data_IF_230740934617
#
_entry.id   IF_230740934617
#
_cell.length_a   1.000
_cell.length_b   1.000
_cell.length_c   1.000
_cell.angle_alpha   90.00
_cell.angle_beta   90.00
_cell.angle_gamma   90.00
#
_symmetry.space_group_name_H-M   'P 1'
#
loop_
_entity.id
_entity.type
_entity.pdbx_description
1 polymer ?
#
# COMPACT_ATOMS: atom_id res chain seq x y z
N UNK A 1 6.39 -22.24 6.64
CA UNK A 1 5.55 -21.57 5.77
C UNK A 1 5.01 -20.91 6.73
N UNK A 2 4.07 -19.77 6.08
CA UNK A 2 3.22 -19.23 6.83
C UNK A 2 1.58 -19.43 7.44
N UNK A 3 1.53 -19.85 8.43
CA UNK A 3 0.58 -20.18 8.98
C UNK A 3 -0.85 -19.19 9.00
N UNK A 4 -1.50 -19.15 7.74
CA UNK A 4 -2.16 -18.37 7.52
C UNK A 4 -3.39 -17.89 8.59
N UNK A 5 -3.90 -19.39 8.86
CA UNK A 5 -4.47 -19.10 10.05
C UNK A 5 -5.01 -18.27 11.37
N UNK A 6 -3.57 -18.73 11.85
CA UNK A 6 -3.49 -17.97 13.07
C UNK A 6 -3.16 -16.29 12.50
N UNK A 7 -2.44 -15.87 11.43
CA UNK A 7 -2.51 -14.74 11.06
C UNK A 7 -3.30 -13.70 10.63
N UNK A 8 -4.45 -14.62 10.25
CA UNK A 8 -6.06 -13.85 9.66
C UNK A 8 -6.68 -13.68 11.05
N UNK A 9 -6.88 -14.95 12.17
CA UNK A 9 -7.10 -14.33 13.55
C UNK A 9 -5.95 -12.91 13.96
N UNK A 10 -5.27 -12.99 14.30
CA UNK A 10 -4.47 -11.91 14.70
C UNK A 10 -5.04 -10.67 13.38
N UNK A 11 -5.14 -10.50 12.03
CA UNK A 11 -5.55 -9.69 11.56
C UNK A 11 -7.18 -9.26 12.02
N UNK A 12 -7.84 -10.55 12.16
CA UNK A 12 -9.35 -9.36 12.79
C UNK A 12 -9.25 -8.83 14.34
N UNK A 13 -8.53 -9.53 14.73
CA UNK A 13 -8.21 -8.86 15.61
C UNK A 13 -7.78 -7.21 16.58
N UNK A 14 -6.31 -7.06 15.62
CA UNK A 14 -6.02 -5.84 15.39
C UNK A 14 -6.06 -5.20 14.18
N UNK A 15 -6.78 -5.74 13.58
CA UNK A 15 -6.91 -4.79 12.37
C UNK A 15 -5.49 -4.96 11.46
N UNK A 16 -4.52 -5.45 11.54
CA UNK A 16 -3.30 -6.19 11.24
C UNK A 16 -2.68 -7.21 11.10
N UNK A 17 -1.56 -7.73 10.05
CA UNK A 17 -0.78 -8.91 10.60
C UNK A 17 0.44 -8.54 10.32
N UNK A 18 1.34 -8.81 10.99
CA UNK A 18 2.86 -8.45 10.47
C UNK A 18 3.73 -9.45 11.86
N UNK A 19 5.15 -9.74 11.17
CA UNK A 19 5.38 -9.88 9.68
C UNK A 19 5.00 -11.30 8.89
N UNK A 20 4.72 -10.73 7.38
CA UNK A 20 4.44 -12.01 6.59
C UNK A 20 5.52 -12.25 5.71
N UNK A 21 6.28 -13.55 5.66
CA UNK A 21 6.99 -13.63 4.41
C UNK A 21 6.38 -13.76 3.10
N UNK A 22 7.18 -12.89 2.38
CA UNK A 22 6.37 -12.92 0.54
C UNK A 22 7.16 -13.70 -0.30
N UNK A 23 8.86 -13.09 -0.40
CA UNK A 23 9.57 -13.47 -0.79
C UNK A 23 11.44 -13.61 -0.20
N UNK A 24 11.95 -14.25 -0.39
CA UNK A 24 13.56 -13.90 0.13
C UNK A 24 14.56 -12.72 -0.28
N UNK A 25 15.42 -12.77 0.77
CA UNK A 25 15.88 -10.98 0.77
C UNK A 25 16.61 -11.26 -0.30
N UNK A 26 16.89 -12.19 -1.01
CA UNK A 26 17.83 -12.06 -2.78
C UNK A 26 16.61 -11.29 -3.47
N UNK A 27 15.55 -11.63 -3.63
CA UNK A 27 15.08 -11.58 -4.68
C UNK A 27 14.14 -10.02 -4.20
N UNK A 28 13.59 -9.87 -3.01
CA UNK A 28 13.28 -8.40 -2.39
C UNK A 28 14.73 -7.07 -2.96
N UNK A 29 15.83 -7.49 -2.81
CA UNK A 29 17.33 -6.68 -2.92
C UNK A 29 17.07 -6.83 -4.61
N UNK A 30 16.69 -8.01 -5.55
CA UNK A 30 16.62 -7.99 -6.89
C UNK A 30 15.65 -7.02 -7.25
N UNK A 31 14.33 -6.56 -6.80
CA UNK A 31 13.78 -5.73 -6.94
C UNK A 31 13.97 -4.18 -6.81
N UNK A 32 14.69 -3.87 -5.49
CA UNK A 32 14.95 -2.90 -5.20
C UNK A 32 16.12 -2.36 -6.25
N UNK A 33 17.11 -3.08 -6.94
CA UNK A 33 17.80 -2.86 -7.69
C UNK A 33 17.12 -2.18 -9.10
N UNK A 34 15.75 -2.95 -9.61
CA UNK A 34 14.82 -2.59 -10.59
C UNK A 34 14.29 -1.61 -10.51
N UNK A 35 13.75 -1.08 -8.85
CA UNK A 35 13.09 -0.07 -8.77
C UNK A 35 14.28 1.60 -9.07
N UNK A 36 15.34 1.36 -8.60
CA UNK A 36 16.67 2.24 -8.48
C UNK A 36 17.15 2.39 -9.99
N UNK A 37 16.83 1.76 -10.81
CA UNK A 37 17.28 1.46 -12.77
C UNK A 37 15.60 1.66 -13.26
N UNK A 38 14.68 1.73 -12.46
CA UNK A 38 13.41 2.37 -13.10
C UNK A 38 13.80 4.11 -12.49
N UNK A 39 13.74 4.86 -12.07
CA UNK A 39 14.04 6.04 -11.08
C UNK A 39 14.70 6.56 -12.09
N UNK A 40 16.33 6.06 -12.44
CA UNK A 40 17.56 6.50 -13.56
C UNK A 40 16.89 6.63 -14.76
N UNK A 41 15.61 6.27 -15.31
CA UNK A 41 15.31 6.56 -16.11
C UNK A 41 14.24 7.43 -16.44
N UNK A 42 12.99 7.29 -15.26
CA UNK A 42 11.87 7.88 -15.40
C UNK A 42 11.72 9.00 -14.07
N UNK A 43 12.66 9.48 -13.70
CA UNK A 43 12.87 9.87 -12.00
C UNK A 43 11.95 9.14 -11.36
N UNK A 44 11.96 10.29 -9.78
CA UNK A 44 11.21 9.22 -8.58
C UNK A 44 10.24 8.71 -8.44
N UNK A 45 9.64 7.27 -8.58
CA UNK A 45 8.53 6.66 -8.53
C UNK A 45 8.14 6.86 -7.17
N UNK A 46 8.20 7.42 -6.19
CA UNK A 46 7.76 7.56 -4.86
C UNK A 46 6.33 8.33 -4.97
N UNK A 47 5.28 7.94 -4.39
CA UNK A 47 3.83 8.43 -4.45
C UNK A 47 3.02 8.63 -6.14
N UNK A 48 3.99 7.44 -6.72
CA UNK A 48 3.33 7.30 -7.76
C UNK A 48 2.41 6.27 -7.88
N UNK A 49 0.74 6.74 -8.42
CA UNK A 49 0.32 5.31 -8.54
C UNK A 49 0.13 4.60 -9.63
N UNK A 50 -0.57 3.38 -9.22
CA UNK A 50 -0.60 2.50 -10.84
C UNK A 50 0.68 2.00 -11.34
N UNK A 51 1.64 2.09 -10.48
CA UNK A 51 3.29 1.38 -10.99
C UNK A 51 3.16 -0.02 -11.81
N UNK A 52 2.11 -0.40 -11.31
CA UNK A 52 2.08 -2.71 -11.84
C UNK A 52 1.32 -2.16 -13.29
N UNK A 53 1.25 -1.17 -13.86
CA UNK A 53 0.67 -0.71 -15.27
C UNK A 53 2.36 -0.43 -16.26
N UNK A 54 2.98 0.22 -15.40
CA UNK A 54 4.69 0.36 -16.12
C UNK A 54 5.31 -0.77 -15.73
N UNK A 55 5.76 -1.04 -14.78
CA UNK A 55 6.70 -2.52 -14.34
C UNK A 55 5.95 -3.73 -14.33
N UNK A 56 6.88 -4.35 -14.75
CA UNK A 56 5.99 -6.08 -15.05
C UNK A 56 6.42 -7.01 -13.55
N UNK A 57 7.39 -6.01 -12.81
CA UNK A 57 7.65 -7.02 -12.18
C UNK A 57 6.75 -6.92 -10.87
N UNK A 58 6.64 -5.39 -10.49
CA UNK A 58 5.32 -4.98 -9.86
C UNK A 58 4.35 -6.03 -9.44
N UNK A 59 3.74 -6.11 -11.08
CA UNK A 59 1.99 -7.07 -11.33
C UNK A 59 2.79 -8.27 -11.05
N UNK A 60 3.65 -8.51 -10.96
CA UNK A 60 4.21 -10.39 -10.45
C UNK A 60 4.05 -10.09 -9.01
N UNK A 61 4.69 -9.34 -8.59
CA UNK A 61 4.39 -9.01 -7.04
C UNK A 61 3.18 -9.62 -6.40
N UNK A 62 2.55 -7.99 -7.06
CA UNK A 62 1.27 -7.83 -6.95
C UNK A 62 0.25 -9.03 -6.87
N UNK A 63 0.53 -10.09 -7.84
CA UNK A 63 -0.32 -11.42 -8.08
C UNK A 63 0.76 -12.42 -7.33
N UNK A 64 1.63 -12.71 -6.77
CA UNK A 64 2.38 -13.17 -5.99
C UNK A 64 1.42 -14.04 -5.31
N UNK A 65 1.77 -15.33 -4.44
CA UNK A 65 0.84 -16.58 -4.39
C UNK A 65 0.73 -16.14 -2.63
N UNK A 66 1.95 -16.11 -2.08
CA UNK A 66 2.16 -15.33 -0.79
C UNK A 66 1.37 -14.00 0.00
N UNK A 67 0.86 -13.39 -1.25
CA UNK A 67 0.40 -12.72 -1.05
C UNK A 67 -1.08 -12.32 -1.19
N UNK A 68 -1.37 -13.22 -2.31
CA UNK A 68 -3.13 -13.22 -2.59
C UNK A 68 -3.46 -14.57 -1.91
N UNK A 69 -2.83 -15.15 -1.21
CA UNK A 69 -3.84 -16.43 -0.54
C UNK A 69 -3.75 -15.80 0.93
N UNK A 70 -3.44 -14.66 1.14
CA UNK A 70 -3.96 -13.97 2.51
C UNK A 70 -4.49 -13.08 1.89
N UNK A 71 -4.71 -12.58 1.45
CA UNK A 71 -5.43 -11.03 0.53
C UNK A 71 -7.04 -12.18 0.34
N UNK A 72 -7.07 -13.54 0.00
CA UNK A 72 -8.41 -14.47 -0.26
C UNK A 72 -8.92 -14.48 1.06
N UNK A 73 -8.24 -14.70 2.35
CA UNK A 73 -8.71 -15.25 3.72
C UNK A 73 -9.33 -13.45 4.01
N UNK A 74 -8.86 -12.38 3.70
CA UNK A 74 -9.66 -11.26 4.23
C UNK A 74 -10.65 -10.84 3.67
N UNK A 75 -10.58 -10.70 1.82
CA UNK A 75 -11.36 -10.48 0.81
C UNK A 75 -12.39 -10.88 0.64
N UNK A 76 -11.65 -12.63 0.47
CA UNK A 76 -12.39 -13.65 -0.33
C UNK A 76 -12.09 -14.25 -1.57
N UNK A 77 -12.74 -15.01 -2.39
CA UNK A 77 -11.72 -15.58 -3.72
C UNK A 77 -12.23 -14.36 -4.77
N UNK A 78 -12.60 -13.12 -4.96
CA UNK A 78 -13.15 -12.36 -5.87
C UNK A 78 -12.08 -11.12 -6.07
N UNK A 79 -10.74 -11.12 -5.99
CA UNK A 79 -10.17 -9.73 -5.51
C UNK A 79 -9.40 -8.52 -7.12
N UNK A 80 -9.93 -7.21 -6.62
CA UNK A 80 -9.20 -6.90 -7.18
C UNK A 80 -7.56 -5.95 -6.69
N UNK A 81 -7.02 -5.96 -7.99
CA UNK A 81 -5.87 -4.65 -7.41
C UNK A 81 -6.29 -3.54 -7.96
N UNK A 82 -6.75 -2.48 -6.92
CA UNK A 82 -6.71 -1.33 -7.24
C UNK A 82 -5.84 -0.17 -7.10
N UNK A 83 -4.52 -0.71 -6.62
CA UNK A 83 -3.36 0.62 -6.53
C UNK A 83 -2.14 -0.46 -6.16
N UNK A 84 -1.15 -0.12 -6.94
CA UNK A 84 0.42 -0.17 -6.62
C UNK A 84 1.08 1.10 -6.64
N UNK A 85 2.01 1.46 -5.64
CA UNK A 85 2.46 2.38 -5.11
C UNK A 85 3.95 2.60 -4.34
N UNK A 86 5.16 3.04 -4.28
CA UNK A 86 6.48 3.05 -3.53
C UNK A 86 6.40 4.07 -2.26
N UNK A 87 6.46 3.72 -1.39
CA UNK A 87 6.74 4.12 -0.46
C UNK A 87 8.04 4.62 -0.40
N UNK A 88 8.93 5.45 -0.38
CA UNK A 88 10.30 5.71 -0.33
C UNK A 88 10.66 6.93 0.72
N UNK A 89 11.61 6.29 2.10
CA UNK A 89 12.13 7.40 2.61
C UNK A 89 13.48 7.70 2.41
N UNK A 90 13.89 8.74 1.37
CA UNK A 90 15.08 8.69 2.00
C UNK A 90 16.26 8.53 3.08
N UNK A 91 17.50 8.37 2.53
CA UNK A 91 18.75 8.22 3.83
C UNK A 91 18.55 9.94 4.91
N UNK A 92 18.37 9.99 5.69
CA UNK A 92 18.84 11.04 6.60
C UNK A 92 17.89 12.78 6.28
N UNK A 93 15.95 11.47 6.10
CA UNK A 93 15.01 12.64 5.77
C UNK A 93 14.01 12.58 6.69
N UNK A 94 13.93 14.21 7.56
CA UNK A 94 12.56 14.20 8.32
C UNK A 94 11.21 14.16 7.90
N UNK A 95 11.12 13.35 6.95
CA UNK A 95 9.77 12.86 6.14
C UNK A 95 9.41 11.92 6.85
N UNK A 96 8.26 12.04 7.49
CA UNK A 96 7.02 10.81 8.28
C UNK A 96 5.51 10.70 7.60
N UNK A 97 5.20 9.91 7.89
CA UNK A 97 3.61 9.80 7.90
C UNK A 97 2.94 10.38 9.10
N UNK A 98 2.28 10.85 9.18
CA UNK A 98 1.54 10.95 10.36
C UNK A 98 0.51 10.23 10.76
N UNK A 99 -0.36 9.96 12.06
CA UNK A 99 -1.30 9.09 12.22
C UNK A 99 -2.63 9.42 11.42
N UNK A 100 -2.80 8.23 10.68
CA UNK A 100 -4.02 8.28 9.66
C UNK A 100 -4.86 7.09 9.31
N UNK A 101 -5.88 6.96 8.52
CA UNK A 101 -6.92 6.11 7.84
C UNK A 101 -6.77 5.51 6.70
N UNK A 102 -6.42 5.00 5.83
CA UNK A 102 -6.42 4.49 4.18
C UNK A 102 -7.73 4.99 3.78
N UNK A 103 -8.65 4.29 3.87
CA UNK A 103 -9.97 3.82 3.90
C UNK A 103 -10.76 5.82 3.52
N UNK A 104 -10.64 7.13 4.09
CA UNK A 104 -10.64 8.07 3.61
C UNK A 104 -9.83 8.90 2.45
N UNK A 105 -9.02 8.12 1.94
CA UNK A 105 -8.80 8.38 0.83
C UNK A 105 -9.96 8.60 -0.63
N UNK A 106 -9.83 7.04 -0.64
CA UNK A 106 -11.05 6.54 -1.81
C UNK A 106 -12.46 7.07 -2.18
N UNK A 107 -13.12 6.94 -1.13
CA UNK A 107 -14.94 7.33 -1.30
C UNK A 107 -15.78 6.01 -1.84
N UNK A 108 -14.88 4.71 -0.84
CA UNK A 108 -15.67 3.39 -1.35
C UNK A 108 -16.24 3.21 -0.95
N UNK A 109 -17.56 1.68 -1.74
CA UNK A 109 -18.79 1.82 -1.16
C UNK A 109 -18.71 0.51 0.43
N UNK A 110 -17.91 0.03 0.57
CA UNK A 110 -17.42 -0.40 1.43
C UNK A 110 -15.97 -0.35 1.73
N UNK A 111 -15.70 -1.31 3.37
CA UNK A 111 -14.16 -0.78 3.77
C UNK A 111 -13.70 -2.18 3.67
N UNK A 112 -14.44 -3.18 2.26
CA UNK A 112 -13.58 -4.66 2.04
C UNK A 112 -11.92 -3.95 0.76
N UNK A 113 -11.55 -3.70 1.94
CA UNK A 113 -10.43 -3.75 1.81
C UNK A 113 -9.09 -3.64 2.07
N UNK A 114 -7.87 -4.17 1.75
CA UNK A 114 -7.13 -4.68 2.57
C UNK A 114 -5.43 -3.60 1.74
N UNK A 115 -4.50 -3.10 2.35
CA UNK A 115 -3.27 -2.65 2.13
C UNK A 115 -1.81 -4.01 2.10
N UNK A 116 -1.90 -4.17 1.50
CA UNK A 116 -0.09 -5.12 2.08
C UNK A 116 0.81 -4.31 1.48
N UNK A 117 1.63 -4.34 2.48
CA UNK A 117 2.97 -3.26 2.39
C UNK A 117 4.78 -4.28 2.45
N UNK A 118 5.30 -4.05 1.34
CA UNK A 118 6.42 -5.42 0.93
C UNK A 118 7.66 -4.57 1.38
N UNK A 119 8.23 -5.36 2.17
CA UNK A 119 9.48 -4.14 2.08
C UNK A 119 10.86 -4.80 1.60
N UNK A 120 11.18 -4.08 0.20
CA UNK A 120 12.18 -4.09 -0.71
C UNK A 120 13.49 -3.80 0.48
N UNK A 121 13.81 -3.01 1.20
CA UNK A 121 14.74 -2.76 1.72
C UNK A 121 14.45 -2.64 3.52
N UNK A 122 15.20 -2.74 4.65
CA UNK A 122 15.23 -3.03 6.11
C UNK A 122 13.82 -1.87 6.15
N UNK A 123 13.01 -2.92 7.18
CA UNK A 123 12.07 -1.61 7.92
C UNK A 123 12.27 -1.96 9.44
N UNK A 124 12.21 -1.06 9.97
CA UNK A 124 12.59 -0.86 11.61
C UNK A 124 12.47 0.57 12.52
N UNK A 125 13.05 -0.03 13.70
CA UNK A 125 12.41 1.51 14.51
C UNK A 125 13.50 3.24 14.03
N UNK A 126 14.56 2.50 13.28
CA UNK A 126 15.81 3.73 13.02
C UNK A 126 15.25 4.18 11.80
N UNK A 127 14.83 3.51 10.80
CA UNK A 127 14.64 3.88 9.15
C UNK A 127 12.86 4.39 8.86
N UNK A 128 12.33 4.25 9.86
CA UNK A 128 10.48 4.38 10.19
C UNK A 128 9.87 3.29 9.38
N UNK A 129 9.88 2.40 9.77
CA UNK A 129 8.90 0.96 9.86
C UNK A 129 7.71 1.58 10.50
N UNK A 130 6.32 1.29 10.02
CA UNK A 130 4.94 1.53 10.43
C UNK A 130 4.89 0.91 12.08
N UNK A 131 3.99 2.15 12.71
CA UNK A 131 3.54 1.75 14.05
C UNK A 131 1.83 1.76 13.73
N UNK A 132 1.16 0.79 14.32
CA UNK A 132 -0.23 0.41 14.32
C UNK A 132 -1.29 0.30 15.98
N UNK A 133 -1.99 1.37 15.83
CA UNK A 133 -2.67 0.51 17.19
C UNK A 133 -3.65 -0.45 16.58
N UNK A 134 -3.53 -1.25 17.75
CA UNK A 134 -4.23 -2.97 17.91
C UNK A 134 -5.62 -2.20 18.00
N UNK A 135 -6.57 -3.19 16.95
CA UNK A 135 -8.14 -3.03 17.15
C UNK A 135 -8.91 -2.11 17.07
N UNK A 136 -7.67 -0.43 16.53
CA UNK A 136 -8.55 0.68 16.06
C UNK A 136 -9.32 0.25 14.83
N UNK A 137 -9.47 -0.25 13.81
CA UNK A 137 -10.13 -1.03 12.64
C UNK A 137 -11.38 -0.96 12.93
N UNK A 138 -12.02 -1.48 14.19
CA UNK A 138 -13.22 -1.63 14.81
C UNK A 138 -14.23 -0.31 14.64
N UNK A 139 -13.39 0.70 15.21
CA UNK A 139 -14.15 2.14 15.49
C UNK A 139 -14.05 2.92 13.75
N UNK A 140 -14.20 2.06 13.07
CA UNK A 140 -14.63 2.91 11.52
C UNK A 140 -13.62 4.22 12.04
N UNK A 141 -14.12 5.21 10.72
CA UNK A 141 -13.45 5.96 10.28
C UNK A 141 -13.28 6.96 11.87
N UNK A 142 -11.85 7.50 12.49
CA UNK A 142 -12.00 8.65 13.20
C UNK A 142 -12.29 9.87 12.25
N UNK A 143 -12.04 10.94 13.26
CA UNK A 143 -12.00 12.26 12.13
C UNK A 143 -10.32 12.55 12.20
N UNK A 144 -10.28 13.12 10.88
CA UNK A 144 -8.77 13.65 10.58
C UNK A 144 -8.81 15.16 10.45
N UNK A 145 -7.88 15.36 10.84
CA UNK A 145 -7.84 17.15 10.61
C UNK A 145 -6.41 17.28 9.83
N UNK A 146 -6.18 18.62 9.23
CA UNK A 146 -5.33 19.03 7.50
C UNK A 146 -3.85 19.40 8.84
N UNK A 147 -2.49 18.58 8.74
CA UNK A 147 -1.68 19.46 9.11
C UNK A 147 -0.84 20.03 7.75
N UNK A 148 -0.18 21.20 8.46
CA UNK A 148 0.79 21.94 7.84
C UNK A 148 2.09 21.64 8.08
N UNK A 149 2.84 20.68 8.32
CA UNK A 149 3.90 19.84 8.78
C UNK A 149 3.94 19.63 7.10
N UNK A 150 5.59 20.23 6.81
CA UNK A 150 5.88 20.01 5.25
C UNK A 150 6.63 18.72 5.35
N UNK A 151 6.66 17.82 6.24
CA UNK A 151 7.61 16.61 6.43
C UNK A 151 6.55 15.67 6.41
N UNK A 152 5.15 16.04 6.66
CA UNK A 152 4.35 14.45 6.66
C UNK A 152 4.04 14.64 4.74
N UNK A 153 4.46 13.01 4.46
CA UNK A 153 4.52 12.79 3.08
C UNK A 153 3.02 12.08 2.82
N UNK A 154 2.48 12.71 3.44
CA UNK A 154 0.50 12.25 3.26
C UNK A 154 -0.02 12.85 2.05
N UNK A 155 -0.46 12.47 1.51
CA UNK A 155 -1.05 13.32 0.27
C UNK A 155 -2.27 14.10 0.83
N UNK A 156 -2.71 13.91 1.27
CA UNK A 156 -3.77 15.37 1.87
C UNK A 156 -3.50 16.19 3.04
N UNK A 157 -2.14 15.70 3.44
CA UNK A 157 -1.80 16.56 4.54
C UNK A 157 -1.95 15.94 6.26
N UNK A 158 -3.44 14.89 5.85
CA UNK A 158 -4.33 14.57 7.01
C UNK A 158 -3.87 13.91 8.44
N UNK A 159 -3.83 13.98 9.58
CA UNK A 159 -3.51 13.43 10.52
C UNK A 159 -4.86 12.86 11.42
N UNK A 160 -4.89 11.93 12.41
CA UNK A 160 -5.32 11.73 13.49
C UNK A 160 -5.64 12.52 14.87
N UNK A 161 -5.76 13.70 15.19
CA UNK A 161 -5.52 14.33 16.77
C UNK A 161 -5.63 13.47 17.84
N UNK A 162 -4.63 13.51 19.20
CA UNK A 162 -4.92 12.90 19.99
C UNK A 162 -4.96 11.36 20.32
N UNK A 163 -4.26 10.53 19.07
CA UNK A 163 -3.89 9.12 18.83
C UNK A 163 -2.82 8.96 21.07
N UNK A 164 -3.15 8.17 21.46
CA UNK A 164 -2.31 7.49 22.52
C UNK A 164 -1.13 6.48 21.65
N UNK A 165 0.25 7.23 21.40
CA UNK A 165 0.94 6.28 21.14
C UNK A 165 1.70 5.43 21.75
N UNK A 166 1.17 5.25 23.61
CA UNK A 166 1.70 4.00 24.13
C UNK A 166 0.88 2.88 23.56
N UNK A 167 -0.05 3.09 22.88
CA UNK A 167 -1.03 1.64 22.39
C UNK A 167 -0.83 1.34 21.19
N UNK A 168 0.59 1.95 20.40
CA UNK A 168 0.48 2.00 19.40
C UNK A 168 2.47 0.51 19.30
N UNK A 169 2.13 -0.78 18.22
CA UNK A 169 3.14 -1.39 18.13
C UNK A 169 3.89 -1.03 16.74
N UNK A 170 5.29 -1.33 17.03
CA UNK A 170 6.10 -1.58 16.22
C UNK A 170 5.61 -2.57 15.26
N UNK A 171 5.83 -2.56 13.82
CA UNK A 171 6.05 -3.42 12.96
C UNK A 171 7.12 -3.50 11.98
N UNK A 172 7.94 -4.11 12.36
CA UNK A 172 9.23 -4.08 11.81
C UNK A 172 9.65 -4.94 10.73
N UNK A 173 10.19 -4.81 9.79
CA UNK A 173 10.43 -6.34 8.20
C UNK A 173 11.48 -6.20 8.47
N UNK A 174 11.97 -7.37 7.76
CA UNK A 174 13.44 -7.87 6.47
C UNK A 174 13.05 -7.61 5.33
N UNK A 175 13.80 -7.36 4.55
CA UNK A 175 13.13 -7.43 3.06
C UNK A 175 12.92 -8.28 2.61
N UNK A 176 11.78 -8.62 1.86
CA UNK A 176 11.11 -9.37 1.27
C UNK A 176 9.54 -9.91 2.38
N UNK A 177 9.39 -9.33 3.39
CA UNK A 177 8.56 -9.49 4.57
C UNK A 177 7.42 -8.72 4.34
N UNK A 178 6.38 -8.59 4.95
CA UNK A 178 5.09 -7.98 3.99
C UNK A 178 4.27 -7.47 5.39
N UNK A 179 3.62 -6.20 5.96
CA UNK A 179 2.75 -5.83 6.63
C UNK A 179 1.13 -6.02 6.04
N UNK A 180 0.41 -6.29 6.46
CA UNK A 180 -1.07 -6.08 5.84
C UNK A 180 -2.13 -5.46 7.51
N UNK A 181 -2.85 -4.47 6.79
CA UNK A 181 -3.71 -4.01 6.95
C UNK A 181 -5.12 -3.18 6.35
N UNK A 182 -6.29 -3.54 7.68
CA UNK A 182 -7.16 -3.00 7.32
C UNK A 182 -7.12 -1.67 7.24
N UNK A 183 -8.13 -1.06 6.12
CA UNK A 183 -7.84 0.66 5.80
C UNK A 183 -8.46 1.92 7.01
N UNK A 184 -9.08 0.65 7.88
CA UNK A 184 -9.41 1.86 9.12
C UNK A 184 -8.55 1.61 10.75
N UNK A 185 -7.14 0.41 10.24
CA UNK A 185 -6.26 0.67 11.45
C UNK A 185 -5.51 1.93 10.77
N UNK A 186 -5.37 2.39 12.37
CA UNK A 186 -4.46 3.61 12.86
C UNK A 186 -3.50 3.12 12.30
N UNK A 187 -2.49 3.90 11.67
CA UNK A 187 -0.68 3.88 11.49
C UNK A 187 -0.13 4.86 10.87
N UNK A 188 0.82 5.24 11.23
CA UNK A 188 1.98 6.06 11.18
C UNK A 188 3.20 5.38 11.07
N UNK A 189 4.41 6.15 10.42
CA UNK A 189 5.53 6.26 9.96
C UNK A 189 6.63 7.11 10.11
N UNK A 190 7.55 7.10 11.28
CA UNK A 190 8.75 7.79 11.94
C UNK A 190 9.76 7.95 10.68
N UNK A 191 10.46 9.48 11.07
CA UNK A 191 11.25 9.87 9.71
C UNK A 191 12.48 8.57 9.73
N UNK A 192 13.00 8.55 8.76
CA UNK A 192 14.07 7.71 8.35
C UNK A 192 15.66 8.88 8.58
N UNK A 193 16.28 7.49 9.87
CA UNK A 193 17.28 8.58 10.69
C UNK A 193 18.62 7.40 10.23
N UNK A 194 18.62 6.49 9.58
CA UNK A 194 19.53 5.60 8.47
C UNK A 194 20.31 6.09 7.29
N UNK A 195 21.43 5.71 7.41
CA UNK A 195 22.09 6.42 5.99
C UNK A 195 21.71 5.60 4.33
N UNK A 196 20.61 5.08 4.48
CA UNK A 196 19.80 4.11 3.44
C UNK A 196 18.91 4.50 3.67
N UNK A 197 17.99 4.24 2.05
CA UNK A 197 16.48 4.50 1.82
C UNK A 197 16.07 3.27 2.63
N UNK A 198 14.72 3.81 3.00
CA UNK A 198 13.88 3.19 3.01
C UNK A 198 12.58 2.80 1.94
N UNK A 199 12.38 0.97 1.49
CA UNK A 199 12.12 1.45 0.21
C UNK A 199 10.15 0.20 0.73
N UNK A 200 9.38 0.71 0.42
CA UNK A 200 8.42 -0.04 0.61
C UNK A 200 7.50 -0.41 -0.97
N UNK A 201 6.90 -0.95 -0.95
CA UNK A 201 5.65 -1.39 -2.10
C UNK A 201 4.43 -1.96 -1.47
N UNK A 202 3.18 -0.73 -1.77
CA UNK A 202 2.10 -0.86 -0.95
C UNK A 202 1.05 -1.30 -2.39
N UNK A 203 0.13 -2.49 -2.17
CA UNK A 203 -0.36 -2.64 -2.77
C UNK A 203 -1.80 -2.52 -2.24
N UNK A 204 -2.84 -2.26 -3.13
CA UNK A 204 -4.00 -1.63 -2.43
C UNK A 204 -5.06 -2.72 -3.14
N UNK A 205 -5.84 -3.91 -2.23
CA UNK A 205 -6.62 -4.73 -2.78
C UNK A 205 -8.10 -4.47 -2.49
N UNK A 206 -8.66 -4.57 -3.22
CA UNK A 206 -10.43 -4.87 -3.13
C UNK A 206 -11.20 -6.09 -3.30
N UNK A 207 -12.52 -6.46 -2.78
CA UNK A 207 -13.24 -6.94 -2.86
C UNK A 207 -13.81 -6.57 -4.62
N UNK A 208 -14.73 -7.59 -5.36
CA UNK A 208 -15.11 -7.08 -6.16
C UNK A 208 -15.95 -6.31 -6.37
N UNK A 209 -17.04 -6.89 -5.05
CA UNK A 209 -18.31 -6.04 -5.05
C UNK A 209 -18.23 -4.22 -4.35
N UNK A 210 -16.86 -3.96 -3.95
CA UNK A 210 -16.72 -2.90 -3.53
C UNK A 210 -17.02 -1.60 -4.69
N UNK A 211 -17.65 -0.63 -4.67
CA UNK A 211 -17.73 0.18 -5.73
C UNK A 211 -17.36 1.88 -5.21
N UNK A 212 -16.81 2.52 -6.13
CA UNK A 212 -16.03 3.82 -6.57
C UNK A 212 -17.22 4.61 -6.37
N UNK A 213 -17.21 5.30 -5.02
CA UNK A 213 -18.71 6.53 -4.91
C UNK A 213 -18.57 7.91 -5.46
N UNK A 214 -17.17 8.49 -5.42
CA UNK A 214 -16.77 9.91 -5.78
C UNK A 214 -16.84 10.11 -7.43
N UNK A 215 -16.41 8.98 -7.97
CA UNK A 215 -17.24 9.00 -9.41
C UNK A 215 -16.70 7.67 -10.43
N UNK A 216 -17.15 7.29 -11.92
CA UNK A 216 -16.92 6.33 -12.18
C UNK A 216 -15.88 5.66 -13.39
N UNK A 217 -14.57 6.66 -13.31
CA UNK A 217 -13.30 6.91 -13.94
C UNK A 217 -13.02 5.77 -13.31
N UNK A 218 -12.81 5.62 -12.40
CA UNK A 218 -11.65 4.56 -11.49
C UNK A 218 -11.48 3.15 -12.07
N UNK A 219 -10.35 2.39 -11.84
CA UNK A 219 -9.84 1.42 -12.79
C UNK A 219 -9.54 0.56 -11.58
N UNK A 220 -9.48 -0.62 -12.07
CA UNK A 220 -8.67 -1.86 -11.16
C UNK A 220 -8.31 -3.31 -12.21
N UNK A 221 -7.47 -4.18 -11.99
CA UNK A 221 -7.18 -4.92 -12.46
C UNK A 221 -7.75 -6.16 -11.37
N UNK A 222 -9.12 -7.45 -11.95
CA UNK A 222 -9.24 -8.55 -11.52
C UNK A 222 -8.00 -9.29 -11.69
N UNK A 223 -7.86 -9.79 -10.39
CA UNK A 223 -6.14 -10.89 -9.86
C UNK A 223 -6.30 -11.80 -9.13
N UNK A 224 -7.55 -12.18 -8.99
CA UNK A 224 -7.91 -13.49 -8.67
C UNK A 224 -9.78 -13.51 -8.76
N UNK A 225 -10.03 -14.80 -9.18
CA UNK A 225 -11.45 -15.09 -9.12
C UNK A 225 -11.67 -14.56 -10.61
N UNK A 226 -13.41 -13.79 -10.04
CA UNK A 226 -14.04 -13.25 -11.14
C UNK A 226 -14.94 -12.16 -10.82
N UNK A 227 -14.85 -10.81 -11.58
CA UNK A 227 -15.67 -10.05 -11.69
C UNK A 227 -16.61 -9.49 -12.32
N UNK A 228 -17.91 -10.13 -11.12
CA UNK A 228 -19.38 -9.79 -12.18
C UNK A 228 -19.71 -8.59 -11.76
N UNK A 229 -19.20 -7.65 -10.92
CA UNK A 229 -19.71 -6.11 -10.85
C UNK A 229 -19.47 -5.27 -12.07
N UNK A 230 -18.06 -5.50 -12.02
CA UNK A 230 -17.73 -4.27 -13.27
C UNK A 230 -17.51 -3.13 -12.37
N UNK A 231 -17.14 -2.31 -11.32
CA UNK A 231 -17.46 -1.57 -10.92
C UNK A 231 -16.48 -0.55 -10.91
N UNK A 232 -15.28 -1.09 -11.50
CA UNK A 232 -14.26 -0.33 -11.63
C UNK A 232 -13.86 -0.94 -13.47
N UNK A 233 -13.16 0.29 -13.92
CA UNK A 233 -12.84 0.30 -15.31
C UNK A 233 -11.92 -0.75 -15.30
N UNK A 234 -11.40 -1.11 -16.33
CA UNK A 234 -10.15 -2.22 -16.69
C UNK A 234 -8.81 -1.82 -16.89
N UNK A 235 -8.25 -1.74 -15.94
CA UNK A 235 -6.48 -1.29 -15.99
C UNK A 235 -6.41 -3.15 -16.66
N UNK A 236 -4.72 -2.66 -17.46
CA UNK A 236 -3.99 -3.42 -18.35
C UNK A 236 -2.58 -3.31 -17.41
N UNK A 237 -2.16 -4.44 -16.59
CA UNK A 237 -0.67 -4.89 -16.19
C UNK A 237 0.29 -4.58 -17.74
N UNK A 238 1.39 -4.16 -16.75
CA UNK A 238 2.50 -3.47 -17.83
C UNK A 238 3.07 -5.03 -18.89
N UNK A 239 2.85 -5.18 -19.73
CA UNK A 239 2.94 -6.26 -20.70
C UNK A 239 4.99 -6.07 -21.13
N UNK A 240 5.59 -4.97 -20.77
CA UNK A 240 6.82 -4.79 -20.93
C UNK A 240 7.34 -3.61 -19.46
N UNK A 241 8.19 -3.61 -19.52
CA UNK A 241 8.70 -2.31 -18.51
C UNK A 241 9.24 -1.01 -19.34
N UNK A 242 8.63 0.12 -18.55
CA UNK A 242 8.67 1.06 -19.19
C UNK A 242 8.32 1.36 -20.43
N UNK A 243 6.70 0.70 -20.90
CA UNK A 243 6.55 1.05 -22.03
C UNK A 243 6.24 2.58 -22.73
N UNK A 244 6.97 2.87 -23.43
CA UNK A 244 6.65 4.90 -23.77
C UNK A 244 4.99 5.13 -23.84
N UNK A 245 4.21 3.98 -24.04
CA UNK A 245 2.67 4.02 -24.51
C UNK A 245 2.08 4.03 -23.62
N UNK A 246 2.26 2.78 -22.59
CA UNK A 246 1.99 2.54 -21.28
C UNK A 246 2.48 4.02 -19.81
N UNK A 247 3.13 4.34 -20.30
CA UNK A 247 4.01 5.77 -19.14
C UNK A 247 3.29 6.27 -19.77
N UNK A 248 2.44 7.06 -20.84
CA UNK A 248 1.64 8.01 -21.31
C UNK A 248 0.35 7.56 -20.76
N UNK A 249 -0.35 6.58 -20.48
CA UNK A 249 -1.33 6.02 -20.20
C UNK A 249 -1.14 6.25 -18.37
N UNK A 250 -0.12 6.05 -17.91
CA UNK A 250 0.47 5.92 -16.72
C UNK A 250 0.07 7.34 -16.08
N UNK A 251 0.51 7.89 -16.40
CA UNK A 251 0.41 9.70 -16.44
C UNK A 251 -0.78 10.44 -16.32
N UNK A 252 -1.80 9.72 -17.31
CA UNK A 252 -2.95 9.91 -16.58
C UNK A 252 -3.91 9.63 -15.64
N UNK A 253 -3.31 7.72 -15.49
CA UNK A 253 -3.82 7.69 -14.61
C UNK A 253 -3.42 7.58 -12.70
N UNK A 254 -2.25 8.33 -12.67
CA UNK A 254 -1.86 9.08 -11.57
C UNK A 254 -2.22 10.14 -11.41
N UNK A 255 -2.27 11.16 -12.15
CA UNK A 255 -3.22 12.14 -12.11
C UNK A 255 -4.38 11.97 -11.50
N UNK A 256 -5.17 10.97 -12.21
CA UNK A 256 -6.68 10.52 -11.68
C UNK A 256 -6.85 10.60 -10.30
N UNK A 257 -5.86 8.93 -9.68
CA UNK A 257 -5.56 8.76 -8.00
C UNK A 257 -5.42 9.71 -7.53
N UNK A 258 -4.99 10.77 -7.80
CA UNK A 258 -4.63 11.95 -7.18
C UNK A 258 -5.98 12.47 -6.70
N UNK A 259 -6.61 13.22 -7.87
CA UNK A 259 -7.90 13.95 -7.86
C UNK A 259 -9.04 12.58 -6.98
N UNK A 260 -8.99 11.85 -7.36
CA UNK A 260 -9.55 10.90 -6.19
C UNK A 260 -9.33 10.60 -4.70
N UNK A 261 -7.99 10.69 -4.93
CA UNK A 261 -7.83 10.86 -3.04
C UNK A 261 -7.42 11.87 -2.43
N UNK A 262 -7.30 12.83 -3.26
CA UNK A 262 -6.99 14.70 -2.73
C UNK A 262 -8.62 15.10 -3.14
N UNK A 263 -9.89 14.61 -3.39
CA UNK A 263 -10.75 14.92 -3.50
C UNK A 263 -11.71 15.04 -1.62
#
# INVERSE_FOLDING_TARGET
>A
MNDLNFLYKEYQKNGFASPIKVIDSNNANKYRIKLEDAEKKVGALHYKAKVHTILIWVYELATHSNILDFVEKILGPNILLHNATFIVKEANTPSHVSWHQDLTYWGFSHDDQVSSWLALSPANELNGAMQMIPGSHTLGMIEHTTTKDKNNILLQGQTVDKVNEKDAILCPLSPGEASFHHGWTLHTSKPNRSSDRRIGLNFQYLATHVKQTKHNNDSAICVRGFDKYNNFKIDQPATKDLDPIALKKFNILDKQYKNTAGS
#
